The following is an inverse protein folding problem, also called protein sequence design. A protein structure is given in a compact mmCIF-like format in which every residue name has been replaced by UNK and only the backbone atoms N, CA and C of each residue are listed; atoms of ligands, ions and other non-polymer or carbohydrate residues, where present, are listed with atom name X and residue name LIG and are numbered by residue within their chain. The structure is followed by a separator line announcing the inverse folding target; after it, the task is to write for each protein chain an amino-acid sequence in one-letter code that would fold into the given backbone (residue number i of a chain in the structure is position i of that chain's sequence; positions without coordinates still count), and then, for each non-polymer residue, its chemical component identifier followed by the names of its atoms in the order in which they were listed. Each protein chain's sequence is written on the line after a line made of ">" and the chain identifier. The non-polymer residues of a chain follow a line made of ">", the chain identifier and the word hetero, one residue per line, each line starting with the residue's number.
data_IF_355355693025
#
_entry.id   IF_355355693025
#
_cell.length_a   1.000
_cell.length_b   1.000
_cell.length_c   1.000
_cell.angle_alpha   90.00
_cell.angle_beta   90.00
_cell.angle_gamma   90.00
#
_symmetry.space_group_name_H-M   'P 1'
#
loop_
_entity.id
_entity.type
_entity.pdbx_description
1 polymer ?
#
# COMPACT_ATOMS: atom_id res chain seq x y z
N UNK A 1 7.00 5.04 14.59
CA UNK A 1 5.87 5.33 15.16
C UNK A 1 4.48 4.29 14.38
N UNK A 2 3.88 5.29 13.64
CA UNK A 2 2.83 4.19 12.77
C UNK A 2 3.09 2.72 12.64
N UNK A 3 4.10 2.34 11.90
CA UNK A 3 4.16 0.61 12.47
C UNK A 3 4.47 0.10 13.61
N UNK A 4 4.54 0.99 14.66
CA UNK A 4 4.62 0.00 16.40
C UNK A 4 2.85 -0.09 16.63
N UNK A 5 2.41 1.04 16.55
CA UNK A 5 1.16 0.93 16.51
C UNK A 5 0.18 -0.05 15.60
N UNK A 6 0.41 -0.12 14.38
CA UNK A 6 0.14 -1.29 13.94
C UNK A 6 0.29 -2.48 13.79
N UNK A 7 1.44 -2.95 14.20
CA UNK A 7 2.51 -4.10 15.33
C UNK A 7 1.29 -4.65 16.07
N UNK A 8 0.96 -3.56 16.68
CA UNK A 8 0.20 -3.34 18.52
C UNK A 8 -1.46 -3.76 18.02
N UNK A 9 -1.54 -3.07 16.73
CA UNK A 9 -3.43 -3.44 16.59
C UNK A 9 -3.38 -4.75 15.86
N UNK A 10 -2.09 -5.50 15.06
CA UNK A 10 -1.74 -7.03 14.89
C UNK A 10 -2.05 -7.94 15.91
N UNK A 11 -1.14 -7.34 17.10
CA UNK A 11 -1.07 -8.34 18.34
C UNK A 11 -2.40 -8.46 18.79
N UNK A 12 -3.12 -7.75 19.03
CA UNK A 12 -4.50 -7.22 19.42
C UNK A 12 -5.60 -8.23 18.84
N UNK A 13 -5.60 -7.87 17.47
CA UNK A 13 -6.67 -8.76 16.89
C UNK A 13 -6.33 -10.24 16.81
N UNK A 14 -4.78 -10.55 16.84
CA UNK A 14 -4.11 -12.02 17.03
C UNK A 14 -5.04 -12.82 18.76
N UNK A 15 -4.81 -12.21 19.63
CA UNK A 15 -5.12 -12.69 20.95
C UNK A 15 -6.65 -12.38 21.15
N UNK A 16 -7.63 -11.06 20.53
CA UNK A 16 -8.88 -11.17 20.47
C UNK A 16 -9.23 -12.88 19.77
N UNK A 17 -8.53 -12.87 18.66
CA UNK A 17 -8.87 -14.32 17.80
C UNK A 17 -8.57 -15.50 19.03
N UNK A 18 -7.73 -15.74 19.24
CA UNK A 18 -7.42 -16.78 20.12
C UNK A 18 -8.00 -16.87 21.50
N UNK A 19 -8.51 -15.76 21.92
CA UNK A 19 -9.78 -15.55 23.08
C UNK A 19 -10.95 -16.27 22.27
N UNK A 20 -11.69 -15.98 20.79
CA UNK A 20 -12.53 -16.29 20.65
C UNK A 20 -13.13 -18.32 20.01
N UNK A 21 -11.40 -18.29 19.93
CA UNK A 21 -11.61 -20.01 19.83
C UNK A 21 -11.41 -21.11 21.00
N UNK A 22 -10.86 -20.19 22.02
CA UNK A 22 -10.36 -20.74 23.43
C UNK A 22 -11.77 -20.88 24.55
N UNK A 23 -12.83 -19.37 23.99
CA UNK A 23 -14.40 -19.13 25.20
C UNK A 23 -15.19 -20.79 24.96
N UNK A 24 -15.30 -21.19 26.33
CA UNK A 24 -15.74 -22.68 26.26
C UNK A 24 -17.22 -22.17 26.75
N UNK A 25 -17.85 -20.88 26.69
CA UNK A 25 -19.15 -20.52 26.26
C UNK A 25 -19.59 -20.41 24.71
N UNK A 26 -20.48 -21.67 24.18
CA UNK A 26 -20.82 -22.32 23.08
C UNK A 26 -21.56 -20.33 22.35
N UNK A 27 -21.11 -19.62 21.99
CA UNK A 27 -21.14 -18.89 21.28
C UNK A 27 -20.41 -17.95 20.38
N UNK A 28 -19.39 -18.38 19.71
CA UNK A 28 -18.96 -18.17 18.08
C UNK A 28 -20.66 -17.43 17.92
N UNK A 29 -20.71 -15.87 18.52
CA UNK A 29 -21.64 -15.54 18.01
C UNK A 29 -21.58 -14.92 16.29
N UNK A 30 -22.07 -15.24 15.78
CA UNK A 30 -22.18 -14.70 14.37
C UNK A 30 -21.80 -13.01 14.36
N UNK A 31 -21.97 -11.92 15.26
CA UNK A 31 -21.56 -10.98 15.68
C UNK A 31 -20.24 -10.92 15.99
N UNK A 32 -19.61 -11.64 17.35
CA UNK A 32 -18.35 -11.86 17.11
C UNK A 32 -16.94 -12.12 15.92
N UNK A 33 -17.52 -12.79 15.23
CA UNK A 33 -16.97 -13.57 14.24
C UNK A 33 -16.92 -12.08 13.44
N UNK A 34 -18.07 -11.40 13.04
CA UNK A 34 -18.05 -10.64 11.85
C UNK A 34 -16.99 -9.14 12.69
N UNK A 35 -17.38 -9.34 13.68
CA UNK A 35 -16.23 -7.97 14.46
C UNK A 35 -14.70 -8.22 14.41
N UNK A 36 -14.57 -9.74 14.40
CA UNK A 36 -13.21 -9.71 14.40
C UNK A 36 -12.60 -9.58 12.89
N UNK A 37 -13.68 -10.27 11.82
CA UNK A 37 -13.31 -10.17 10.36
C UNK A 37 -13.53 -8.60 9.68
N UNK A 38 -14.18 -7.56 10.64
CA UNK A 38 -14.01 -6.31 10.23
C UNK A 38 -12.94 -5.44 10.97
N UNK A 39 -12.46 -5.94 11.67
CA UNK A 39 -11.10 -5.05 12.50
C UNK A 39 -9.78 -5.89 11.96
N UNK A 40 -9.79 -6.60 11.71
CA UNK A 40 -8.63 -7.79 10.66
C UNK A 40 -8.63 -7.30 9.15
N UNK A 41 -9.92 -6.44 8.50
CA UNK A 41 -9.75 -6.05 7.71
C UNK A 41 -9.09 -4.57 7.44
N UNK A 42 -9.95 -3.71 8.93
CA UNK A 42 -9.08 -2.59 8.91
C UNK A 42 -7.39 -2.28 9.30
N UNK A 43 -7.31 -3.42 9.56
CA UNK A 43 -6.22 -3.46 10.22
C UNK A 43 -5.19 -4.39 8.97
N UNK A 44 -5.31 -4.81 8.16
CA UNK A 44 -4.79 -4.50 6.75
C UNK A 44 -4.68 -3.64 5.89
N UNK A 45 -5.98 -3.02 5.86
CA UNK A 45 -6.13 -1.45 5.23
C UNK A 45 -5.04 -0.56 5.75
N UNK A 46 -4.95 -0.17 6.79
CA UNK A 46 -4.28 0.28 7.20
C UNK A 46 -2.11 -0.24 7.12
N UNK A 47 -1.99 -1.17 7.22
CA UNK A 47 -0.83 -1.44 6.77
C UNK A 47 -0.91 -1.71 5.04
N UNK A 48 -1.36 -1.87 3.98
CA UNK A 48 -1.64 -1.81 2.57
C UNK A 48 -1.30 -0.04 2.56
N UNK A 49 -2.05 0.80 3.25
CA UNK A 49 -1.90 2.28 2.93
C UNK A 49 -0.56 2.37 3.70
N UNK A 50 -0.17 2.17 4.69
CA UNK A 50 1.15 2.30 5.10
C UNK A 50 2.22 2.00 4.43
N UNK A 51 2.43 0.75 3.56
CA UNK A 51 3.27 0.44 2.77
C UNK A 51 3.16 1.30 1.47
N UNK A 52 2.18 1.75 1.14
CA UNK A 52 1.90 2.76 -0.32
C UNK A 52 2.69 4.16 0.20
N UNK A 53 2.34 4.80 1.08
CA UNK A 53 2.85 6.10 1.65
C UNK A 53 4.33 5.87 1.83
N UNK A 54 4.56 4.54 2.17
CA UNK A 54 6.07 4.44 2.62
C UNK A 54 7.15 4.64 0.92
N UNK A 55 6.80 3.73 -0.25
CA UNK A 55 6.62 3.51 -1.36
C UNK A 55 6.81 4.99 -1.94
N UNK A 56 5.67 5.46 -1.91
CA UNK A 56 5.37 7.38 -2.26
C UNK A 56 6.58 8.04 -1.61
N UNK A 57 6.52 7.91 -0.34
CA UNK A 57 7.86 9.17 0.39
C UNK A 57 9.06 8.90 -0.16
N UNK A 58 9.10 7.36 -0.39
CA UNK A 58 10.65 6.84 -0.41
C UNK A 58 11.36 7.85 -2.23
N UNK A 59 10.11 7.53 -3.24
CA UNK A 59 10.33 8.10 -4.43
C UNK A 59 10.43 9.31 -4.25
N UNK A 60 9.38 9.95 -3.52
CA UNK A 60 9.95 11.78 -3.86
C UNK A 60 11.34 11.72 -2.67
N UNK A 61 11.81 11.43 -1.86
CA UNK A 61 12.98 11.47 -1.61
C UNK A 61 13.92 11.34 -2.65
N UNK A 62 13.52 9.78 -3.46
CA UNK A 62 14.97 9.71 -4.38
C UNK A 62 15.22 10.80 -5.31
N UNK A 63 13.70 11.18 -5.65
CA UNK A 63 13.28 12.11 -6.88
C UNK A 63 13.86 13.54 -6.34
N UNK A 64 13.90 14.64 -4.90
CA UNK A 64 15.02 15.33 -4.68
C UNK A 64 15.97 15.18 -4.57
N UNK A 65 17.02 13.88 -4.05
CA UNK A 65 18.50 14.16 -4.43
C UNK A 65 18.83 14.08 -6.17
N UNK A 66 18.34 13.56 -6.74
CA UNK A 66 18.61 13.80 -7.95
C UNK A 66 18.43 15.10 -8.39
N UNK A 67 17.77 15.99 -7.96
CA UNK A 67 17.37 17.35 -8.68
C UNK A 67 18.19 18.06 -7.72
N UNK A 68 19.03 17.43 -6.33
CA UNK A 68 19.59 18.54 -5.84
C UNK A 68 20.91 18.87 -5.96
N UNK A 69 21.73 17.76 -6.85
CA UNK A 69 23.08 17.92 -7.57
C UNK A 69 23.15 18.61 -8.85
N UNK A 70 22.19 19.63 -9.29
CA UNK A 70 22.41 20.40 -10.23
C UNK A 70 22.13 21.99 -9.80
N UNK A 71 22.00 22.24 -8.45
CA UNK A 71 22.09 23.38 -7.89
C UNK A 71 22.42 23.28 -6.75
N UNK A 72 23.85 24.88 -6.87
CA UNK A 72 24.80 25.04 -5.91
C UNK A 72 23.99 25.36 -4.51
N UNK A 73 24.00 24.61 -3.36
CA UNK A 73 23.54 24.96 -2.37
C UNK A 73 23.13 26.19 -1.48
N UNK A 74 22.04 26.76 -1.71
CA UNK A 74 22.33 28.33 -0.97
C UNK A 74 21.78 27.62 0.67
N UNK A 75 22.72 27.56 1.34
CA UNK A 75 23.09 27.40 2.86
C UNK A 75 22.07 28.19 3.37
N UNK A 76 20.50 28.15 3.83
CA UNK A 76 19.74 28.49 4.66
C UNK A 76 19.21 27.12 5.34
N UNK A 77 20.34 26.76 6.64
CA UNK A 77 19.50 26.23 7.60
C UNK A 77 18.87 26.53 8.41
N UNK A 78 17.93 26.38 8.16
CA UNK A 78 16.47 26.58 9.31
C UNK A 78 16.67 25.85 10.49
N UNK A 79 17.17 26.77 11.30
CA UNK A 79 18.09 26.59 12.94
C UNK A 79 16.75 26.62 13.60
N UNK A 80 15.67 26.90 13.38
CA UNK A 80 14.37 26.72 14.10
C UNK A 80 13.24 25.24 14.69
N UNK A 81 14.04 24.63 13.77
CA UNK A 81 12.80 23.50 14.08
C UNK A 81 13.34 22.32 15.00
N UNK A 82 14.50 22.32 15.48
CA UNK A 82 15.35 21.08 16.04
C UNK A 82 14.69 21.03 17.48
N UNK A 83 14.78 22.14 18.32
CA UNK A 83 14.64 22.52 19.71
C UNK A 83 13.12 22.11 20.01
N UNK A 84 11.86 22.31 19.15
CA UNK A 84 10.96 22.09 19.49
C UNK A 84 10.34 20.53 19.43
N UNK A 85 11.16 19.81 19.07
CA UNK A 85 10.57 18.23 18.48
C UNK A 85 10.88 17.30 19.38
N UNK A 86 12.28 17.52 20.37
CA UNK A 86 12.49 16.39 21.16
C UNK A 86 11.40 16.68 22.45
N UNK A 87 10.76 17.72 23.00
CA UNK A 87 10.07 17.07 23.88
C UNK A 87 8.73 16.89 24.19
N UNK A 88 8.32 16.70 22.47
CA UNK A 88 6.73 16.56 22.47
C UNK A 88 6.31 15.17 22.00
N UNK A 89 7.41 14.16 21.38
CA UNK A 89 7.35 12.96 20.84
C UNK A 89 8.08 11.91 21.48
N UNK A 90 8.29 11.71 23.10
CA UNK A 90 8.51 10.14 23.36
C UNK A 90 7.60 9.30 22.77
N UNK A 91 8.10 8.42 21.98
CA UNK A 91 7.31 7.54 21.17
C UNK A 91 6.99 6.94 22.15
N UNK A 92 5.67 6.72 22.03
CA UNK A 92 4.58 5.78 23.18
C UNK A 92 5.18 4.05 22.65
N UNK A 93 5.88 3.45 23.17
CA UNK A 93 6.38 2.10 22.60
C UNK A 93 5.88 1.38 24.05
N UNK A 94 4.95 0.36 23.52
CA UNK A 94 4.75 -0.93 24.12
C UNK A 94 5.89 -1.84 24.55
N UNK A 95 6.20 -0.61 25.72
CA UNK A 95 8.14 -1.54 26.45
C UNK A 95 7.65 -2.89 26.56
N UNK A 96 6.45 -3.07 27.50
CA UNK A 96 5.92 -4.90 28.17
C UNK A 96 5.28 -5.54 26.99
N UNK A 97 5.52 -5.75 25.78
CA UNK A 97 4.55 -6.14 24.32
C UNK A 97 5.81 -6.30 23.40
N UNK A 98 7.29 -5.16 24.00
CA UNK A 98 7.91 -5.56 22.54
C UNK A 98 8.87 -7.23 21.82
N UNK A 99 9.36 -7.72 22.91
CA UNK A 99 8.81 -9.13 22.37
C UNK A 99 8.46 -9.52 21.38
N UNK A 100 6.99 -9.62 21.95
CA UNK A 100 5.78 -10.20 21.06
C UNK A 100 5.73 -9.54 19.70
N UNK A 101 5.43 -8.33 19.41
CA UNK A 101 5.50 -7.46 19.00
C UNK A 101 6.44 -7.73 17.84
N UNK A 102 8.19 -7.77 18.32
CA UNK A 102 8.95 -8.51 17.21
C UNK A 102 8.84 -9.29 16.62
N UNK A 103 7.92 -10.27 16.78
CA UNK A 103 7.47 -11.91 16.57
C UNK A 103 6.48 -11.29 15.18
N UNK A 104 5.36 -10.37 15.19
CA UNK A 104 4.68 -10.17 14.59
C UNK A 104 5.18 -8.99 13.57
N UNK A 105 6.06 -7.93 14.26
CA UNK A 105 6.40 -7.10 12.72
C UNK A 105 7.82 -7.74 12.28
N UNK A 106 8.05 -8.88 12.27
CA UNK A 106 8.32 -9.77 11.10
C UNK A 106 7.19 -9.99 9.61
N UNK A 107 6.40 -9.00 9.66
CA UNK A 107 5.81 -8.86 7.97
C UNK A 107 6.34 -7.84 7.47
N UNK A 108 7.78 -7.70 7.82
CA UNK A 108 8.87 -6.87 6.89
C UNK A 108 8.70 -5.59 6.47
N UNK A 109 7.85 -4.65 6.93
CA UNK A 109 7.96 -3.41 6.03
C UNK A 109 8.74 -2.50 7.17
N UNK A 110 9.69 -1.95 7.12
CA UNK A 110 10.38 -0.90 7.26
C UNK A 110 10.00 0.37 7.90
N UNK A 111 10.28 0.88 8.72
CA UNK A 111 9.91 2.89 9.12
C UNK A 111 10.98 3.35 8.45
N UNK A 112 11.84 3.16 8.08
CA UNK A 112 12.89 4.24 7.22
C UNK A 112 12.45 3.90 5.72
N UNK A 113 12.78 4.82 5.19
CA UNK A 113 12.75 4.95 3.78
C UNK A 113 13.29 4.36 3.61
N UNK A 114 13.42 3.40 2.19
CA UNK A 114 13.72 2.45 1.42
C UNK A 114 14.27 2.62 0.17
N UNK A 115 15.54 2.33 -0.59
CA UNK A 115 16.13 2.54 -1.67
C UNK A 115 16.62 0.99 -1.97
N UNK A 116 16.41 -0.47 -1.26
CA UNK A 116 17.07 -1.67 -1.64
C UNK A 116 15.38 -2.19 -2.14
N UNK A 117 16.23 -2.79 -3.41
CA UNK A 117 15.31 -3.64 -4.04
C UNK A 117 14.39 -4.49 -3.38
N UNK A 118 14.71 -5.60 -2.73
CA UNK A 118 14.55 -6.26 -1.87
C UNK A 118 13.56 -5.83 -1.11
N UNK A 119 13.90 -4.79 -0.27
CA UNK A 119 12.81 -4.58 0.83
C UNK A 119 11.51 -4.05 -0.03
N UNK A 120 12.32 -3.67 -1.13
CA UNK A 120 10.80 -2.47 -2.02
C UNK A 120 10.00 -4.05 -2.56
N UNK A 121 10.57 -5.15 -2.93
CA UNK A 121 9.60 -5.99 -3.18
C UNK A 121 9.20 -6.30 -2.26
N UNK A 122 9.65 -6.85 -1.19
CA UNK A 122 8.88 -7.41 0.29
C UNK A 122 7.34 -6.60 0.58
N UNK A 123 7.79 -4.75 0.41
CA UNK A 123 6.53 -4.09 1.02
C UNK A 123 5.33 -4.41 -0.28
N UNK A 124 5.79 -4.61 -1.53
CA UNK A 124 4.93 -4.39 -2.82
C UNK A 124 3.72 -6.07 -2.55
N UNK A 125 4.83 -6.90 -2.32
CA UNK A 125 4.16 -7.95 -2.42
C UNK A 125 3.16 -8.32 -0.87
N UNK A 126 3.50 -7.47 -0.04
CA UNK A 126 2.38 -7.57 0.84
C UNK A 126 1.31 -6.55 1.29
N UNK A 127 1.86 -5.45 0.61
CA UNK A 127 0.64 -4.58 0.08
C UNK A 127 -0.41 -5.10 -0.29
N UNK A 128 0.19 -5.95 -1.96
CA UNK A 128 -0.82 -6.44 -2.79
C UNK A 128 -1.66 -7.90 -1.82
N UNK A 129 -1.08 -8.52 -1.17
CA UNK A 129 -1.59 -9.11 -0.43
C UNK A 129 -2.84 -8.98 0.23
N UNK A 130 -2.24 -7.96 1.08
CA UNK A 130 -3.34 -7.00 2.16
C UNK A 130 -4.55 -6.68 1.25
N UNK A 131 -4.56 -5.81 0.30
CA UNK A 131 -5.58 -5.70 -0.68
C UNK A 131 -6.49 -6.14 -1.53
N UNK A 132 -6.09 -7.10 -1.77
CA UNK A 132 -6.84 -8.88 -2.26
C UNK A 132 -7.05 -9.48 -1.17
N UNK A 133 -7.07 -9.99 -0.07
CA UNK A 133 -8.12 -10.01 1.26
C UNK A 133 -9.22 -8.86 1.24
N UNK A 134 -8.60 -8.01 1.37
CA UNK A 134 -9.88 -6.83 1.27
C UNK A 134 -10.48 -6.40 0.34
N UNK A 135 -10.13 -7.19 -0.63
CA UNK A 135 -11.36 -6.83 -2.34
C UNK A 135 -11.81 -7.83 -2.17
N UNK A 136 -11.56 -9.56 -1.87
CA UNK A 136 -12.11 -10.64 -1.70
C UNK A 136 -13.45 -10.43 -0.30
N UNK A 137 -13.35 -9.70 0.45
CA UNK A 137 -14.18 -9.71 1.33
C UNK A 137 -15.55 -8.54 0.89
N UNK A 138 -14.92 -7.80 0.02
CA UNK A 138 -16.13 -6.73 -0.23
C UNK A 138 -16.68 -7.02 -1.12
N UNK A 139 -15.91 -8.33 -2.14
CA UNK A 139 -16.81 -8.66 -3.38
C UNK A 139 -17.84 -9.83 -2.75
N UNK A 140 -17.39 -10.76 -1.68
CA UNK A 140 -18.18 -11.48 -1.17
C UNK A 140 -19.33 -11.13 -0.69
N UNK A 141 -19.50 -9.59 0.07
CA UNK A 141 -20.68 -8.51 0.38
C UNK A 141 -21.20 -7.89 -0.54
N UNK A 142 -20.65 -8.15 -1.75
CA UNK A 142 -21.10 -7.30 -3.02
C UNK A 142 -20.99 -5.50 -3.05
N UNK A 143 -20.21 -5.40 -2.08
CA UNK A 143 -19.78 -3.99 -1.98
C UNK A 143 -19.36 -3.39 -3.04
N UNK A 144 -20.06 -2.42 -4.31
CA UNK A 144 -18.76 -2.19 -5.20
C UNK A 144 -17.73 -1.09 -4.91
N UNK A 145 -18.00 -0.13 -4.02
CA UNK A 145 -17.19 1.45 -3.93
C UNK A 145 -16.27 1.05 -3.28
N UNK A 146 -16.36 0.41 -1.96
CA UNK A 146 -14.84 -0.80 -1.15
C UNK A 146 -14.40 -1.08 -2.37
N UNK A 147 -14.43 -1.71 -3.07
CA UNK A 147 -13.57 -2.82 -4.61
C UNK A 147 -12.75 -2.26 -5.23
N UNK A 148 -13.70 -0.95 -6.12
CA UNK A 148 -13.11 0.21 -6.95
C UNK A 148 -11.75 1.26 -6.02
N UNK A 149 -12.04 0.98 -4.80
CA UNK A 149 -11.27 2.45 -4.02
C UNK A 149 -9.64 0.99 -3.73
N UNK A 150 -10.24 0.09 -3.76
CA UNK A 150 -8.83 -1.12 -3.09
C UNK A 150 -8.18 -1.39 -4.77
N UNK A 151 -8.68 -1.38 -5.81
CA UNK A 151 -8.14 -1.37 -6.99
C UNK A 151 -7.26 -0.74 -7.70
N UNK A 152 -7.70 1.02 -7.12
CA UNK A 152 -7.01 2.11 -7.48
C UNK A 152 -5.85 1.95 -6.08
N UNK A 153 -5.99 1.66 -5.00
CA UNK A 153 -4.78 1.25 -4.11
C UNK A 153 -3.57 0.25 -4.95
N UNK A 154 -3.90 -0.73 -5.49
CA UNK A 154 -3.20 -1.91 -6.16
C UNK A 154 -2.23 -1.20 -7.37
N UNK A 155 -3.09 -0.01 -8.04
CA UNK A 155 -2.91 0.20 -8.89
C UNK A 155 -1.54 1.37 -8.42
N UNK A 156 -1.49 2.53 -7.46
CA UNK A 156 -1.07 3.31 -7.26
C UNK A 156 0.47 2.34 -6.40
N UNK A 157 0.14 1.24 -5.98
CA UNK A 157 1.35 0.81 -5.56
C UNK A 157 2.21 0.22 -6.29
N UNK A 158 1.76 -0.55 -8.07
CA UNK A 158 2.68 -0.59 -8.47
C UNK A 158 3.25 0.60 -9.41
N UNK A 159 2.53 2.08 -9.76
CA UNK A 159 2.69 2.96 -10.04
C UNK A 159 4.11 3.70 -9.20
N UNK A 160 4.86 3.17 -8.10
CA UNK A 160 5.01 4.20 -7.08
C UNK A 160 6.79 2.99 -7.22
N UNK A 161 6.09 1.69 -7.23
CA UNK A 161 7.24 0.79 -7.35
C UNK A 161 8.15 0.36 -8.62
N UNK A 162 7.21 0.72 -9.42
CA UNK A 162 8.17 1.13 -10.86
C UNK A 162 9.50 1.92 -10.70
N UNK A 163 9.56 3.11 -10.01
CA UNK A 163 10.82 3.40 -9.99
C UNK A 163 11.68 3.24 -9.07
N UNK A 164 11.31 1.92 -8.85
CA UNK A 164 12.84 1.24 -7.97
C UNK A 164 13.40 0.35 -8.92
N UNK A 165 12.62 0.00 -9.52
CA UNK A 165 13.55 -1.02 -10.64
C UNK A 165 14.71 -0.26 -11.66
N UNK A 166 16.10 -0.59 -11.61
CA UNK A 166 16.78 -0.37 -12.06
C UNK A 166 16.79 0.01 -13.64
N UNK A 167 16.31 -1.24 -14.35
CA UNK A 167 16.32 -0.96 -16.00
C UNK A 167 14.65 -0.76 -16.25
N UNK A 168 15.24 -0.53 -18.10
CA UNK A 168 13.23 0.17 -18.63
C UNK A 168 12.72 -0.88 -18.41
N UNK A 169 13.59 -1.77 -19.30
CA UNK A 169 12.94 -3.39 -19.56
C UNK A 169 12.22 -3.90 -18.02
N UNK A 170 12.62 -3.30 -16.93
CA UNK A 170 11.97 -4.47 -15.45
C UNK A 170 10.62 -3.29 -15.51
N UNK A 171 10.97 -1.89 -15.61
CA UNK A 171 9.90 -0.95 -15.32
C UNK A 171 8.55 -1.14 -16.32
N UNK A 172 9.41 -1.17 -17.36
CA UNK A 172 8.36 -1.63 -18.67
C UNK A 172 6.89 -2.99 -18.13
N UNK A 173 7.81 -4.31 -17.71
CA UNK A 173 7.06 -5.50 -17.13
C UNK A 173 5.97 -5.17 -16.13
N UNK A 174 6.74 -4.33 -15.46
CA UNK A 174 5.43 -3.86 -14.00
C UNK A 174 4.36 -2.74 -14.72
N UNK A 175 4.89 -1.77 -15.28
CA UNK A 175 3.41 -1.32 -15.93
C UNK A 175 2.62 -2.38 -17.16
N UNK A 176 2.96 -3.14 -17.39
CA UNK A 176 2.14 -4.50 -18.35
C UNK A 176 1.36 -4.75 -17.44
N UNK A 177 1.92 -5.26 -15.84
CA UNK A 177 1.11 -6.00 -15.07
C UNK A 177 0.01 -5.00 -14.18
N UNK A 178 0.69 -3.98 -14.11
CA UNK A 178 -0.66 -2.91 -13.62
C UNK A 178 -1.55 -2.69 -15.02
N UNK A 179 -1.28 -2.89 -15.64
CA UNK A 179 -2.51 -2.55 -17.37
C UNK A 179 -3.30 -3.97 -16.64
N UNK A 180 -2.60 -5.41 -17.00
CA UNK A 180 -2.87 -6.56 -16.89
C UNK A 180 -3.91 -6.48 -15.65
N UNK A 181 -3.66 -5.69 -14.95
CA UNK A 181 -4.53 -6.01 -13.56
C UNK A 181 -5.35 -5.48 -13.44
N UNK A 182 -5.38 -4.11 -13.98
CA UNK A 182 -6.48 -2.96 -13.94
C UNK A 182 -7.50 -3.52 -15.14
N UNK A 183 -7.22 -4.13 -16.36
CA UNK A 183 -8.22 -4.66 -17.04
C UNK A 183 -8.73 -5.75 -16.89
N UNK A 184 -8.27 -6.67 -15.92
CA UNK A 184 -8.96 -7.78 -15.28
C UNK A 184 -10.27 -7.47 -14.50
N UNK A 185 -9.57 -6.62 -13.84
CA UNK A 185 -10.71 -6.08 -12.59
C UNK A 185 -12.08 -5.12 -13.17
N UNK A 186 -11.64 -4.22 -14.01
CA UNK A 186 -12.61 -3.71 -15.06
C UNK A 186 -13.52 -4.29 -15.99
N UNK A 187 -12.84 -5.47 -16.58
CA UNK A 187 -13.91 -6.85 -17.35
C UNK A 187 -14.64 -7.38 -16.12
N UNK A 188 -14.26 -7.32 -15.06
CA UNK A 188 -15.01 -8.14 -13.80
C UNK A 188 -16.43 -7.03 -13.68
N UNK A 189 -16.07 -5.80 -13.19
CA UNK A 189 -16.97 -5.01 -12.90
C UNK A 189 -18.16 -4.82 -13.79
N UNK A 190 -17.90 -4.35 -15.22
CA UNK A 190 -18.70 -4.03 -16.29
C UNK A 190 -19.62 -5.24 -15.81
N UNK A 191 -19.10 -6.47 -15.96
CA UNK A 191 -19.71 -7.64 -16.40
C UNK A 191 -21.03 -7.52 -14.81
N UNK A 192 -20.41 -6.87 -14.19
CA UNK A 192 -21.27 -7.36 -12.41
C UNK A 192 -22.22 -5.85 -11.90
N UNK A 193 -22.05 -4.57 -12.54
CA UNK A 193 -22.62 -3.52 -12.05
C UNK A 193 -22.38 -2.72 -13.32
N UNK A 194 -24.39 -2.06 -13.24
CA UNK A 194 -24.57 -1.41 -14.34
C UNK A 194 -25.50 -0.26 -14.14
N UNK A 195 -25.21 0.13 -12.76
CA UNK A 195 -25.77 1.11 -12.57
C UNK A 195 -25.06 3.12 -13.19
N UNK A 196 -25.60 4.26 -12.67
CA UNK A 196 -25.30 5.14 -12.86
C UNK A 196 -23.87 5.96 -12.20
N UNK A 197 -24.26 5.37 -10.21
CA UNK A 197 -23.28 5.40 -9.58
C UNK A 197 -21.94 4.70 -9.79
N UNK A 198 -22.05 3.68 -10.21
CA UNK A 198 -20.76 2.86 -10.54
C UNK A 198 -20.03 3.41 -11.59
N UNK A 199 -20.70 4.12 -12.93
CA UNK A 199 -20.43 4.39 -14.07
C UNK A 199 -18.60 5.38 -13.58
N UNK A 200 -19.34 6.40 -12.50
CA UNK A 200 -18.59 7.83 -12.18
C UNK A 200 -17.11 6.90 -11.90
N UNK A 201 -17.03 5.68 -10.61
CA UNK A 201 -15.87 4.83 -10.41
C UNK A 201 -15.40 3.92 -11.76
N UNK A 202 -16.17 3.50 -12.38
CA UNK A 202 -15.62 2.62 -13.77
C UNK A 202 -14.41 4.06 -14.34
N UNK A 203 -15.33 5.02 -14.54
CA UNK A 203 -14.67 6.34 -15.13
C UNK A 203 -13.68 6.37 -14.69
N UNK A 204 -13.08 6.57 -13.10
CA UNK A 204 -11.65 6.53 -12.50
C UNK A 204 -11.08 5.38 -12.85
N UNK A 205 -11.03 4.21 -12.91
CA UNK A 205 -10.71 2.91 -13.75
C UNK A 205 -9.80 2.59 -14.79
N UNK A 206 -10.77 3.57 -15.48
CA UNK A 206 -11.04 3.51 -16.70
C UNK A 206 -9.05 4.79 -17.50
N UNK A 207 -9.72 6.13 -16.77
CA UNK A 207 -8.55 7.21 -16.74
C UNK A 207 -7.61 6.49 -16.37
N UNK A 208 -7.25 5.95 -14.84
CA UNK A 208 -5.92 5.18 -14.26
C UNK A 208 -5.72 4.55 -15.09
N UNK A 209 -6.22 3.28 -16.19
CA UNK A 209 -5.29 2.60 -17.50
C UNK A 209 -5.40 3.07 -18.02
N UNK A 210 -5.58 4.24 -18.35
CA UNK A 210 -5.27 4.89 -20.04
C UNK A 210 -4.25 5.49 -19.48
N UNK A 211 -4.08 6.06 -18.39
CA UNK A 211 -2.78 6.74 -18.24
C UNK A 211 -1.79 5.50 -17.81
N UNK A 212 -1.79 4.51 -17.47
CA UNK A 212 -0.86 3.16 -17.07
C UNK A 212 -0.51 2.97 -18.90
N UNK A 213 -1.23 3.29 -19.67
CA UNK A 213 -1.04 2.62 -21.03
C UNK A 213 -0.06 3.69 -21.76
N UNK A 214 -0.71 5.51 -21.42
CA UNK A 214 0.26 6.76 -21.91
C UNK A 214 1.63 5.93 -21.39
N UNK A 215 1.87 5.91 -20.53
CA UNK A 215 3.04 5.82 -19.57
C UNK A 215 3.79 4.67 -20.42
N UNK A 216 3.09 3.45 -20.38
CA UNK A 216 3.79 2.77 -21.78
C UNK A 216 4.09 2.66 -22.96
N UNK A 217 3.22 3.43 -23.45
CA UNK A 217 3.77 3.75 -25.06
C UNK A 217 5.27 5.01 -24.58
N UNK A 218 5.14 6.07 -23.63
CA UNK A 218 6.21 6.57 -23.25
C UNK A 218 7.68 5.86 -23.36
N UNK A 219 7.38 4.75 -22.38
CA UNK A 219 8.71 4.20 -22.06
C UNK A 219 8.90 3.25 -23.60
N UNK A 220 7.98 3.08 -24.20
CA UNK A 220 8.29 1.90 -25.86
C UNK A 220 8.91 2.63 -26.78
N UNK A 221 8.31 4.01 -26.72
CA UNK A 221 9.00 4.66 -27.74
C UNK A 221 10.52 5.77 -28.11
N UNK A 222 10.69 5.80 -26.83
CA UNK A 222 11.93 5.86 -26.22
C UNK A 222 12.93 4.97 -26.35
N UNK A 223 12.58 3.65 -26.93
CA UNK A 223 13.44 2.75 -26.87
C UNK A 223 13.28 2.70 -28.48
N UNK A 224 12.69 3.03 -29.21
CA UNK A 224 12.45 3.40 -30.68
C UNK A 224 13.79 4.34 -31.26
N UNK A 225 13.77 5.30 -30.66
CA UNK A 225 14.70 6.56 -30.82
C UNK A 225 15.93 6.22 -30.51
N UNK A 226 16.44 5.74 -29.71
CA UNK A 226 17.59 4.49 -28.90
C UNK A 226 18.34 4.01 -30.30
N UNK A 227 17.72 3.74 -31.23
CA UNK A 227 18.10 2.07 -32.46
C UNK A 227 18.25 3.06 -33.85
N UNK A 228 17.69 4.46 -34.01
CA UNK A 228 17.75 5.08 -35.06
C UNK A 228 19.16 5.98 -35.08
#
# INVERSE_FOLDING_TARGET
>A
EAKIHLAAADYMIIMYYISLITDPDDAKSEEKIYNYDLIYMFINQLWAMYGIMLLRSSKERLLQHESNKSCEPNNIESECHLKLKEEIMKPLTFVDLEKDLKTIIKYHITDAYVSDLDDINIILTNVIKWLNVIYMHFKGINQFIPQMQIILCMSKAYKYYVYFEESKIKQIKVIEQQAEMLESFINILISEYNTSLEYHYLKKLNFELAITYSTLLDMTSEKLDEIE
#
